data_IF_246431101497
#
_entry.id   IF_246431101497
#
_cell.length_a   1.000
_cell.length_b   1.000
_cell.length_c   1.000
_cell.angle_alpha   90.00
_cell.angle_beta   90.00
_cell.angle_gamma   90.00
#
_symmetry.space_group_name_H-M   'P 1'
#
loop_
_entity.id
_entity.type
_entity.pdbx_description
1 polymer ?
#
# COMPACT_ATOMS: atom_id res chain seq x y z
N UNK A 1 -8.33 12.77 45.37
CA UNK A 1 -9.38 13.03 44.42
C UNK A 1 -10.50 12.10 43.96
N UNK A 2 -11.41 11.83 44.75
CA UNK A 2 -12.64 11.14 43.84
C UNK A 2 -12.85 11.04 42.86
N UNK A 3 -12.48 10.33 42.21
CA UNK A 3 -12.87 10.32 40.49
C UNK A 3 -14.00 10.00 40.24
N UNK A 4 -14.82 10.86 39.39
CA UNK A 4 -16.31 10.86 39.38
C UNK A 4 -16.75 9.47 38.50
N UNK A 5 -16.56 7.93 38.82
CA UNK A 5 -17.26 7.16 38.20
C UNK A 5 -18.78 7.12 38.14
N UNK A 6 -19.34 7.46 37.20
CA UNK A 6 -20.83 7.17 36.95
C UNK A 6 -21.14 5.78 37.04
N UNK A 7 -21.96 5.62 37.84
CA UNK A 7 -23.23 4.13 37.75
C UNK A 7 -24.70 4.85 36.86
N UNK A 8 -24.57 4.15 36.03
CA UNK A 8 -26.01 3.95 35.51
C UNK A 8 -26.92 2.57 35.06
N UNK A 9 -28.00 2.38 35.47
CA UNK A 9 -28.73 1.07 35.42
C UNK A 9 -29.21 0.37 34.18
N UNK A 10 -28.85 0.23 33.11
CA UNK A 10 -29.30 -0.51 32.44
C UNK A 10 -30.11 -1.91 32.08
N UNK A 11 -31.02 -2.49 31.90
CA UNK A 11 -31.97 -3.37 31.89
C UNK A 11 -31.36 -4.14 32.88
N UNK A 12 -31.62 -3.66 34.46
CA UNK A 12 -31.63 -4.18 35.38
C UNK A 12 -29.61 -4.43 36.30
N UNK A 13 -28.96 -4.55 34.60
CA UNK A 13 -27.34 -4.80 35.44
C UNK A 13 -27.00 -3.42 35.40
N UNK A 14 -26.07 -3.18 36.79
CA UNK A 14 -24.94 -1.86 36.84
C UNK A 14 -24.31 -2.07 35.57
N UNK A 15 -24.02 -0.54 34.99
CA UNK A 15 -22.82 -0.41 34.41
C UNK A 15 -22.00 0.72 34.60
N UNK A 16 -21.08 0.84 34.70
CA UNK A 16 -20.14 1.53 35.33
C UNK A 16 -19.40 2.37 34.11
N UNK A 17 -19.66 3.27 34.56
CA UNK A 17 -19.01 4.75 33.37
C UNK A 17 -17.63 5.55 33.70
N UNK A 18 -16.21 4.63 33.26
CA UNK A 18 -15.28 4.73 33.39
C UNK A 18 -15.05 6.73 32.68
N UNK A 19 -14.74 8.01 33.55
CA UNK A 19 -13.75 9.03 32.42
C UNK A 19 -12.97 8.44 31.62
N UNK A 20 -12.45 9.27 30.68
CA UNK A 20 -11.11 9.23 29.68
C UNK A 20 -10.21 9.44 30.69
N UNK A 21 -10.09 10.53 31.57
CA UNK A 21 -8.63 10.66 32.02
C UNK A 21 -8.45 9.41 33.43
N UNK A 22 -9.48 8.66 33.37
CA UNK A 22 -9.05 7.27 34.33
C UNK A 22 -8.04 6.16 33.46
N UNK A 23 -9.33 6.03 32.43
CA UNK A 23 -8.93 5.13 31.38
C UNK A 23 -7.70 5.47 30.70
N UNK A 24 -7.23 6.44 30.47
CA UNK A 24 -6.01 6.90 30.38
C UNK A 24 -4.85 6.96 31.18
N UNK A 25 -5.26 7.41 32.57
CA UNK A 25 -4.03 6.89 33.62
C UNK A 25 -3.67 5.67 33.69
N UNK A 26 -4.89 5.04 33.90
CA UNK A 26 -4.46 3.52 34.48
C UNK A 26 -3.82 2.85 33.25
N UNK A 27 -3.78 3.45 31.56
CA UNK A 27 -3.57 2.73 30.60
C UNK A 27 -1.54 3.11 30.87
N UNK A 28 -1.69 4.41 31.19
CA UNK A 28 -0.34 5.07 31.10
C UNK A 28 0.62 4.34 32.62
N UNK A 29 -0.16 4.39 33.58
CA UNK A 29 0.86 3.55 34.63
C UNK A 29 0.61 1.92 34.39
N UNK A 30 0.14 1.28 33.63
CA UNK A 30 0.25 0.00 32.82
C UNK A 30 1.39 -0.35 32.03
N UNK A 31 1.84 0.95 30.91
CA UNK A 31 2.71 1.49 30.33
C UNK A 31 4.04 1.53 30.61
N UNK A 32 4.02 1.92 31.57
CA UNK A 32 5.50 2.29 32.71
C UNK A 32 5.75 1.25 33.18
N UNK A 33 4.86 0.07 33.51
CA UNK A 33 5.17 -0.70 34.32
C UNK A 33 4.96 -0.92 35.69
N UNK A 34 4.46 0.11 36.01
CA UNK A 34 4.04 0.69 37.19
C UNK A 34 3.01 -0.34 38.32
N UNK A 35 2.22 -0.99 37.21
CA UNK A 35 1.01 -1.97 37.23
C UNK A 35 1.04 -3.20 36.76
N UNK A 36 0.59 -3.77 37.05
CA UNK A 36 0.03 -5.26 36.30
C UNK A 36 -1.48 -4.41 35.71
N UNK A 37 -2.27 -5.47 35.20
CA UNK A 37 -3.77 -5.86 34.56
C UNK A 37 -4.64 -5.98 35.80
N UNK A 38 -4.11 -7.14 36.45
CA UNK A 38 -4.34 -7.45 37.83
C UNK A 38 -4.31 -6.64 38.97
N UNK A 39 -3.37 -5.66 38.94
CA UNK A 39 -2.78 -4.67 40.25
C UNK A 39 -3.76 -3.88 39.88
N UNK A 40 -4.05 -3.21 38.76
CA UNK A 40 -5.08 -2.04 38.30
C UNK A 40 -6.53 -2.51 38.39
N UNK A 41 -6.79 -3.69 38.43
CA UNK A 41 -8.05 -3.91 38.75
C UNK A 41 -8.45 -3.82 40.12
N UNK A 42 -7.79 -4.46 40.93
CA UNK A 42 -7.86 -4.24 42.06
C UNK A 42 -7.61 -2.96 42.70
N UNK A 43 -6.72 -2.39 42.45
CA UNK A 43 -6.40 -0.49 42.70
C UNK A 43 -7.36 0.20 42.40
N UNK A 44 -8.33 -0.41 41.07
CA UNK A 44 -9.42 0.72 40.65
C UNK A 44 -10.51 0.20 40.56
N UNK A 45 -11.25 -1.00 41.08
CA UNK A 45 -12.40 -1.30 40.96
C UNK A 45 -13.05 -1.91 40.30
N UNK A 46 -11.83 -2.51 39.29
CA UNK A 46 -12.55 -2.49 37.47
C UNK A 46 -13.14 -4.21 37.79
N UNK A 47 -14.24 -4.16 37.53
CA UNK A 47 -15.19 -5.88 37.61
C UNK A 47 -14.33 -6.44 36.36
N UNK A 48 -13.69 -5.94 35.57
CA UNK A 48 -13.31 -7.71 34.74
C UNK A 48 -11.99 -6.69 33.96
N UNK A 49 -10.96 -7.51 33.92
CA UNK A 49 -9.73 -7.38 33.43
C UNK A 49 -9.76 -6.96 31.88
N UNK A 50 -10.82 -7.75 31.23
CA UNK A 50 -11.14 -7.44 29.63
C UNK A 50 -11.55 -5.97 29.16
N UNK A 51 -11.91 -5.01 30.47
CA UNK A 51 -11.97 -3.79 30.21
C UNK A 51 -11.14 -2.87 29.96
N UNK A 52 -10.06 -3.22 30.94
CA UNK A 52 -8.58 -2.62 30.89
C UNK A 52 -7.93 -2.77 29.58
N UNK A 53 -8.40 -4.34 29.20
CA UNK A 53 -7.74 -4.60 27.81
C UNK A 53 -7.85 -3.99 26.63
N UNK A 54 -9.69 -3.07 26.78
CA UNK A 54 -10.28 -3.13 25.85
C UNK A 54 -9.80 -1.38 25.40
N UNK A 55 -9.46 -0.83 27.01
CA UNK A 55 -8.79 0.72 26.90
C UNK A 55 -7.24 0.44 26.78
N UNK A 56 -6.63 -0.50 26.97
CA UNK A 56 -5.60 -1.15 26.18
C UNK A 56 -4.92 -0.61 24.45
N UNK A 57 -6.02 -1.18 23.98
CA UNK A 57 -6.57 -1.46 22.88
C UNK A 57 -6.80 -0.14 22.04
N UNK A 58 -7.28 0.60 22.85
CA UNK A 58 -7.90 1.90 22.30
C UNK A 58 -6.64 3.17 22.87
N UNK A 59 -5.86 3.44 23.70
CA UNK A 59 -5.15 4.47 24.03
C UNK A 59 -3.65 4.21 24.33
N UNK A 60 -3.41 2.92 24.21
CA UNK A 60 -2.12 2.25 23.96
C UNK A 60 -1.52 2.34 22.62
N UNK A 61 -0.17 2.87 21.57
CA UNK A 61 -0.09 2.75 20.82
C UNK A 61 1.47 1.35 21.08
N UNK A 62 1.73 1.47 22.66
CA UNK A 62 2.75 0.03 22.71
C UNK A 62 1.98 -1.26 22.44
N UNK A 63 0.77 -1.12 23.34
CA UNK A 63 -0.43 -2.59 23.14
C UNK A 63 -0.64 -2.79 21.69
N UNK A 64 -0.75 -1.51 21.03
CA UNK A 64 -1.03 -1.76 19.84
C UNK A 64 -0.55 -2.98 18.41
N UNK A 65 1.26 -2.05 18.48
CA UNK A 65 1.73 -1.82 18.17
C UNK A 65 2.59 -3.76 18.01
N UNK A 66 2.32 -4.29 19.71
CA UNK A 66 2.74 -5.19 20.44
C UNK A 66 1.94 -6.72 19.92
N UNK A 67 0.48 -6.46 20.10
CA UNK A 67 -0.57 -7.27 20.35
C UNK A 67 -1.56 -7.07 19.87
N UNK A 68 -1.80 -6.03 18.93
CA UNK A 68 -2.54 -6.16 17.92
C UNK A 68 -2.34 -6.74 16.28
N UNK A 69 -2.84 -7.55 15.37
CA UNK A 69 -2.86 -8.24 13.99
C UNK A 69 -3.42 -6.16 13.45
N UNK A 70 -2.06 -6.21 12.51
CA UNK A 70 -2.23 -5.24 11.77
C UNK A 70 -3.27 -5.67 10.54
N UNK A 71 -4.17 -4.67 10.50
CA UNK A 71 -5.44 -4.79 9.61
C UNK A 71 -4.33 -3.92 8.09
N UNK A 72 -4.48 -4.57 6.84
CA UNK A 72 -4.20 -4.15 5.57
C UNK A 72 -5.61 -3.98 5.01
N UNK A 73 -6.24 -2.77 4.33
CA UNK A 73 -6.48 -2.13 3.04
C UNK A 73 -6.61 -3.30 1.89
N UNK A 74 -7.91 -3.23 1.01
CA UNK A 74 -6.99 -3.98 -0.25
C UNK A 74 -5.78 -3.19 -1.10
N UNK A 75 -6.51 -1.73 -1.18
CA UNK A 75 -5.53 -1.02 -1.86
C UNK A 75 -3.98 -1.04 -1.34
N UNK A 76 -3.76 -1.06 0.15
CA UNK A 76 -2.42 -1.67 0.56
C UNK A 76 -2.03 -2.78 0.38
N UNK A 77 -2.80 -3.66 0.60
CA UNK A 77 -1.94 -5.57 0.06
C UNK A 77 -1.64 -5.35 -1.10
N UNK A 78 -2.69 -4.40 -2.08
CA UNK A 78 -1.91 -4.47 -3.72
C UNK A 78 -0.96 -3.65 -4.12
N UNK A 79 -0.44 -2.62 -3.16
CA UNK A 79 0.60 -2.04 -3.38
C UNK A 79 1.89 -2.88 -2.60
N UNK A 80 1.96 -3.18 -1.63
CA UNK A 80 2.56 -3.87 -0.79
C UNK A 80 2.97 -5.27 -2.41
N UNK A 81 2.18 -6.12 -2.30
CA UNK A 81 2.32 -6.98 -3.45
C UNK A 81 2.66 -6.23 -5.32
N UNK A 82 2.35 -5.20 -5.19
CA UNK A 82 3.49 -4.66 -6.40
C UNK A 82 4.74 -4.51 -6.31
N UNK A 83 5.01 -3.74 -4.68
CA UNK A 83 6.72 -4.26 -4.22
C UNK A 83 7.30 -4.98 -4.36
N UNK A 84 6.36 -6.36 -4.29
CA UNK A 84 7.03 -7.28 -3.78
C UNK A 84 7.70 -8.48 -5.36
N UNK A 85 6.04 -7.93 -6.11
CA UNK A 85 6.43 -8.65 -7.87
C UNK A 85 7.50 -7.99 -8.94
N UNK A 86 7.34 -6.68 -8.18
CA UNK A 86 8.77 -6.03 -8.91
C UNK A 86 10.15 -6.23 -8.82
N UNK A 87 10.24 -6.92 -7.50
CA UNK A 87 11.47 -7.48 -6.56
C UNK A 87 12.14 -6.08 -6.18
N UNK A 88 11.71 -5.25 -5.93
CA UNK A 88 12.02 -4.09 -4.71
C UNK A 88 11.97 -4.90 -3.52
N UNK A 89 11.32 -5.77 -2.89
CA UNK A 89 11.38 -6.26 -1.77
C UNK A 89 10.93 -7.61 -1.89
N UNK A 90 11.96 -8.24 -1.13
CA UNK A 90 12.11 -9.77 -0.89
C UNK A 90 10.68 -10.16 -0.20
N UNK A 91 10.27 -11.23 -0.32
CA UNK A 91 9.04 -11.86 0.81
C UNK A 91 9.32 -11.51 2.48
N UNK A 92 10.54 -11.87 2.39
CA UNK A 92 11.20 -11.91 4.01
C UNK A 92 11.20 -10.62 4.50
N UNK A 93 11.80 -9.30 3.84
CA UNK A 93 11.46 -8.01 3.96
C UNK A 93 10.30 -7.51 3.88
N UNK A 94 9.36 -7.83 3.15
CA UNK A 94 8.27 -7.58 3.54
C UNK A 94 7.58 -8.05 4.48
N UNK A 95 7.61 -9.06 5.04
CA UNK A 95 7.10 -9.99 6.32
C UNK A 95 7.80 -9.14 7.27
N UNK A 96 8.75 -8.43 7.77
CA UNK A 96 9.17 -7.69 8.58
C UNK A 96 9.26 -6.48 8.52
N UNK A 97 8.98 -5.59 7.77
CA UNK A 97 8.40 -4.20 7.37
C UNK A 97 7.30 -4.04 7.83
N UNK A 98 6.18 -4.68 7.16
CA UNK A 98 4.88 -5.01 7.22
C UNK A 98 4.45 -6.18 8.51
N UNK A 99 4.78 -6.41 9.12
CA UNK A 99 4.65 -7.29 10.50
C UNK A 99 3.32 -8.40 10.11
N UNK A 100 3.91 -8.68 8.70
CA UNK A 100 2.53 -9.87 8.29
C UNK A 100 3.67 -11.37 7.86
N UNK A 101 2.87 -12.25 8.10
CA UNK A 101 3.57 -13.83 7.43
C UNK A 101 4.07 -13.70 6.17
N UNK A 102 4.86 -14.66 5.89
CA UNK A 102 4.87 -15.36 4.68
C UNK A 102 4.06 -15.74 4.13
N UNK A 103 3.20 -16.55 4.61
CA UNK A 103 1.92 -17.00 3.95
C UNK A 103 0.79 -16.41 3.62
N UNK A 104 0.93 -15.18 4.56
CA UNK A 104 -0.12 -14.21 4.02
C UNK A 104 0.36 -13.16 3.02
N UNK A 105 1.63 -13.05 2.71
CA UNK A 105 1.56 -12.29 1.59
C UNK A 105 2.19 -13.07 0.49
N UNK A 106 2.24 -14.94 0.55
CA UNK A 106 1.72 -15.50 -0.44
C UNK A 106 0.38 -15.79 -0.88
N UNK A 107 -0.38 -16.01 -0.28
CA UNK A 107 -2.22 -15.92 -0.30
C UNK A 107 -2.32 -14.33 -0.98
N UNK A 108 -1.77 -13.45 -0.45
CA UNK A 108 -2.15 -11.96 -1.22
C UNK A 108 -1.57 -12.14 -2.92
N UNK A 109 -0.52 -12.55 -2.95
CA UNK A 109 0.40 -12.76 -4.20
C UNK A 109 -0.23 -13.53 -4.77
N UNK A 110 -1.19 -14.65 -4.56
CA UNK A 110 -1.94 -15.66 -5.28
C UNK A 110 -3.18 -15.19 -5.81
N UNK A 111 -3.73 -13.94 -5.00
CA UNK A 111 -5.58 -13.25 -5.19
C UNK A 111 -4.78 -12.50 -6.29
N UNK A 112 -3.58 -11.73 -6.02
CA UNK A 112 -3.73 -10.04 -6.78
C UNK A 112 -2.67 -10.86 -8.43
N UNK A 113 -2.48 -11.59 -8.18
CA UNK A 113 -1.57 -12.47 -9.56
C UNK A 113 -2.84 -12.52 -10.64
N UNK A 114 -3.70 -13.08 -10.17
CA UNK A 114 -4.66 -13.93 -10.45
C UNK A 114 -5.71 -12.25 -11.21
N UNK A 115 -5.54 -11.36 -10.15
CA UNK A 115 -6.57 -10.20 -10.39
C UNK A 115 -5.36 -9.16 -12.04
N UNK A 116 -3.84 -9.34 -11.42
CA UNK A 116 -3.42 -8.55 -12.57
C UNK A 116 -3.15 -9.33 -13.89
N UNK A 117 -3.78 -10.33 -13.76
CA UNK A 117 -3.59 -11.24 -15.55
C UNK A 117 -5.24 -10.80 -15.91
N UNK A 118 -6.27 -10.82 -14.86
CA UNK A 118 -7.67 -10.26 -15.30
C UNK A 118 -7.45 -8.91 -15.88
N UNK A 119 -6.66 -7.84 -15.17
CA UNK A 119 -6.65 -6.45 -15.89
C UNK A 119 -6.08 -6.15 -17.08
N UNK A 120 -4.98 -7.16 -16.48
CA UNK A 120 -4.33 -7.33 -18.39
C UNK A 120 -5.07 -7.61 -19.36
N UNK A 121 -6.21 -8.98 -19.41
CA UNK A 121 -7.17 -8.91 -19.95
C UNK A 121 -8.53 -8.01 -20.61
N UNK A 122 -8.40 -7.19 -19.61
CA UNK A 122 -9.43 -5.86 -19.37
C UNK A 122 -9.04 -4.82 -20.00
N UNK A 123 -7.71 -4.65 -19.84
CA UNK A 123 -7.31 -3.12 -21.01
C UNK A 123 -7.42 -4.21 -22.53
N UNK A 124 -6.84 -5.35 -22.78
CA UNK A 124 -6.40 -5.90 -23.83
C UNK A 124 -7.65 -5.63 -24.44
N UNK A 125 -9.11 -6.34 -24.19
CA UNK A 125 -10.53 -5.72 -24.75
C UNK A 125 -10.66 -4.55 -24.98
N UNK A 126 -10.14 -3.79 -25.01
CA UNK A 126 -10.16 -1.91 -25.23
C UNK A 126 -9.14 -2.08 -26.58
N UNK A 127 -8.09 -3.19 -26.52
CA UNK A 127 -7.03 -2.95 -27.60
C UNK A 127 -7.15 -4.81 -28.37
N UNK A 128 -8.67 -4.48 -28.28
CA UNK A 128 -8.54 -5.82 -29.57
C UNK A 128 -8.48 -4.69 -31.20
N UNK A 129 -7.98 -4.10 -31.55
CA UNK A 129 -7.05 -3.67 -32.59
C UNK A 129 -5.61 -4.08 -32.48
N UNK A 130 -5.18 -5.29 -33.09
CA UNK A 130 -3.89 -5.23 -32.93
C UNK A 130 -3.22 -6.85 -31.59
N UNK A 131 -3.56 -7.92 -31.92
CA UNK A 131 -3.08 -9.37 -31.54
C UNK A 131 -1.97 -8.83 -31.08
N UNK A 132 -1.45 -9.65 -30.13
CA UNK A 132 -0.28 -11.28 -29.65
C UNK A 132 1.23 -10.60 -29.17
N UNK A 133 1.56 -10.33 -28.28
CA UNK A 133 2.81 -11.43 -27.27
C UNK A 133 4.02 -11.86 -28.31
N UNK A 134 5.59 -11.90 -27.71
CA UNK A 134 6.11 -11.28 -26.43
C UNK A 134 7.52 -10.48 -26.82
N UNK A 135 7.97 -10.84 -24.50
CA UNK A 135 9.46 -10.03 -24.85
C UNK A 135 9.99 -8.91 -25.41
N UNK A 136 10.82 -8.44 -24.58
CA UNK A 136 11.82 -6.95 -24.43
C UNK A 136 13.13 -7.04 -25.28
N UNK A 137 13.07 -7.72 -26.30
CA UNK A 137 13.73 -7.71 -27.42
C UNK A 137 13.24 -7.29 -28.94
N UNK A 138 11.67 -6.78 -28.51
CA UNK A 138 11.10 -6.29 -29.85
C UNK A 138 11.11 -5.03 -30.03
N UNK A 139 10.52 -4.36 -29.14
CA UNK A 139 10.77 -2.70 -28.72
C UNK A 139 11.88 -2.03 -29.35
N UNK A 140 13.47 -2.69 -28.87
CA UNK A 140 14.72 -2.14 -29.68
C UNK A 140 14.27 -2.61 -31.29
N UNK A 141 14.00 -3.59 -31.54
CA UNK A 141 14.10 -3.74 -33.35
C UNK A 141 13.30 -2.90 -33.84
N UNK A 142 11.77 -2.47 -33.40
CA UNK A 142 11.10 -1.51 -33.36
C UNK A 142 11.76 -0.13 -33.17
N UNK A 143 12.16 0.09 -32.72
CA UNK A 143 13.01 1.27 -32.35
C UNK A 143 13.83 1.61 -33.40
N UNK A 144 14.87 0.75 -34.06
CA UNK A 144 15.89 0.77 -34.75
C UNK A 144 15.01 0.43 -36.05
N UNK A 145 14.37 -0.06 -35.86
CA UNK A 145 13.39 -0.16 -37.93
C UNK A 145 12.76 1.44 -38.04
N UNK A 146 12.65 1.96 -36.83
CA UNK A 146 11.83 3.23 -36.87
C UNK A 146 12.68 4.33 -37.08
N UNK A 147 14.02 4.15 -36.80
CA UNK A 147 15.16 4.81 -36.81
C UNK A 147 15.58 5.00 -38.27
N UNK A 148 15.78 3.68 -38.77
CA UNK A 148 15.87 3.00 -40.03
C UNK A 148 15.34 3.77 -41.19
N UNK A 149 13.73 3.63 -40.62
CA UNK A 149 12.86 5.22 -41.51
C UNK A 149 13.28 6.27 -41.84
N UNK A 150 13.35 6.84 -40.51
CA UNK A 150 13.45 7.92 -40.35
C UNK A 150 15.18 8.46 -41.24
N UNK A 151 16.27 7.56 -40.79
CA UNK A 151 17.03 7.86 -42.09
C UNK A 151 16.91 7.55 -43.57
N UNK A 152 16.09 6.58 -44.07
CA UNK A 152 15.73 6.01 -45.18
C UNK A 152 14.99 7.50 -45.68
N UNK A 153 14.20 7.88 -44.71
CA UNK A 153 12.98 9.36 -45.74
C UNK A 153 14.17 10.47 -45.54
N UNK A 154 15.40 10.59 -44.56
CA UNK A 154 16.10 11.41 -44.98
C UNK A 154 16.59 11.91 -46.08
N UNK A 155 17.61 10.65 -46.11
CA UNK A 155 17.95 10.31 -47.39
C UNK A 155 17.66 10.42 -48.65
N UNK A 156 15.98 10.46 -48.87
CA UNK A 156 15.49 10.52 -50.11
C UNK A 156 14.79 11.97 -50.16
N UNK A 157 14.99 12.53 -49.20
CA UNK A 157 14.75 14.10 -49.15
C UNK A 157 16.05 14.49 -49.92
N UNK A 158 17.75 14.26 -49.20
CA UNK A 158 18.88 14.93 -49.73
C UNK A 158 18.64 14.70 -51.63
N UNK A 159 18.19 13.11 -51.59
CA UNK A 159 18.21 12.75 -53.45
C UNK A 159 17.17 13.74 -53.99
N UNK A 160 16.12 13.81 -53.80
CA UNK A 160 15.06 14.90 -54.05
C UNK A 160 15.87 16.33 -54.13
N UNK A 161 16.19 17.04 -53.14
CA UNK A 161 16.95 18.26 -53.23
C UNK A 161 17.77 18.44 -54.05
N UNK A 162 18.64 17.25 -54.10
CA UNK A 162 20.01 17.09 -55.38
C UNK A 162 19.22 17.22 -56.83
N UNK A 163 18.17 15.97 -57.01
CA UNK A 163 17.73 16.20 -58.56
C UNK A 163 16.86 17.10 -58.48
N UNK A 164 16.58 17.66 -58.26
CA UNK A 164 15.29 18.35 -58.64
C UNK A 164 15.52 19.67 -58.40
N UNK A 165 17.12 20.12 -57.25
CA UNK A 165 17.12 21.44 -57.34
C UNK A 165 16.17 21.99 -56.67
N UNK A 166 15.16 21.99 -55.83
CA UNK A 166 13.80 22.52 -54.91
C UNK A 166 14.18 21.98 -53.25
N UNK A 167 14.28 23.08 -52.62
CA UNK A 167 14.50 23.01 -51.05
C UNK A 167 13.29 22.53 -50.69
N UNK A 168 13.23 21.43 -50.03
CA UNK A 168 12.34 20.83 -49.21
C UNK A 168 12.28 21.11 -48.20
N UNK A 169 13.48 21.19 -47.10
CA UNK A 169 13.82 21.27 -45.54
C UNK A 169 13.62 22.75 -45.42
N UNK A 170 12.65 23.18 -44.62
CA UNK A 170 12.50 24.02 -43.78
C UNK A 170 13.80 24.82 -42.98
N UNK A 171 14.54 25.79 -43.41
CA UNK A 171 15.69 26.58 -43.10
C UNK A 171 14.90 26.96 -41.76
N UNK A 172 15.58 26.73 -40.49
CA UNK A 172 15.74 27.30 -39.50
C UNK A 172 16.17 28.93 -39.38
N UNK A 173 15.31 29.69 -39.65
CA UNK A 173 15.06 31.12 -39.76
C UNK A 173 16.27 32.06 -38.87
N UNK A 174 16.70 32.47 -39.53
CA UNK A 174 17.97 33.53 -38.77
C UNK A 174 16.80 34.40 -37.51
N UNK A 175 17.65 34.80 -36.68
CA UNK A 175 17.17 35.68 -35.56
C UNK A 175 16.98 37.11 -36.16
N UNK A 176 16.32 38.07 -36.01
CA UNK A 176 15.74 39.19 -36.47
C UNK A 176 17.25 39.97 -36.61
#
# INVERSE_FOLDING_TARGET
>A
MKKDIQERIVNGKKHIIYPQEIKQSIVKEIEKGLLSVKEAQEKYGIAQAGTIQGWLKQYSEEYRTKYMRVIYTDAQRRTIIREVESGHLSILVACEKYRVTQETIKDWLKVYSCLSNNDSIMQENTINNTSKMPVITSKDKELEALKLKIAGLEAMIDIAEQEFKIDIRKKSGTKQ
#
